data_IF_813485388948
#
_entry.id   IF_813485388948
#
_cell.length_a   1.000
_cell.length_b   1.000
_cell.length_c   1.000
_cell.angle_alpha   90.00
_cell.angle_beta   90.00
_cell.angle_gamma   90.00
#
_symmetry.space_group_name_H-M   'P 1'
#
loop_
_entity.id
_entity.type
_entity.pdbx_description
1 polymer ?
#
# COMPACT_ATOMS: atom_id res chain seq x y z
N UNK A 1 -11.07 -13.83 -9.42
CA UNK A 1 -9.89 -13.88 -7.87
C UNK A 1 -9.52 -12.80 -8.72
N UNK A 2 -8.97 -11.28 -8.29
CA UNK A 2 -7.79 -10.52 -8.17
C UNK A 2 -7.24 -9.78 -7.36
N UNK A 3 -6.05 -9.32 -7.46
CA UNK A 3 -5.02 -9.33 -6.65
C UNK A 3 -5.29 -7.61 -7.12
N UNK A 4 -5.06 -6.94 -5.63
CA UNK A 4 -5.40 -5.58 -5.52
C UNK A 4 -3.53 -4.80 -5.08
N UNK A 5 -3.03 -4.22 -5.53
CA UNK A 5 -1.58 -3.50 -5.40
C UNK A 5 -2.55 -2.33 -5.26
N UNK A 6 -2.49 -1.31 -4.27
CA UNK A 6 -2.11 0.24 -3.69
C UNK A 6 -0.88 0.91 -3.44
N UNK A 7 -0.53 1.64 -4.20
CA UNK A 7 0.44 2.38 -4.10
C UNK A 7 -0.08 3.70 -3.30
N UNK A 8 0.25 3.69 -1.74
CA UNK A 8 -0.41 4.56 -1.59
C UNK A 8 0.84 5.29 -0.81
N UNK A 9 0.53 7.38 -1.73
CA UNK A 9 1.57 7.84 -1.68
C UNK A 9 1.23 9.14 -0.29
N UNK A 10 0.82 9.07 0.32
CA UNK A 10 0.81 9.92 1.83
C UNK A 10 0.76 8.64 2.82
N UNK A 11 1.14 8.01 3.70
CA UNK A 11 1.46 6.88 4.68
C UNK A 11 0.65 7.24 6.29
N UNK A 12 0.02 8.47 5.95
CA UNK A 12 -0.01 9.19 7.44
C UNK A 12 -1.87 8.47 7.32
N UNK A 13 -2.20 8.09 5.81
CA UNK A 13 -3.98 7.72 5.95
C UNK A 13 -3.56 6.03 6.13
N UNK A 14 -2.68 5.33 5.94
CA UNK A 14 -2.52 3.62 5.70
C UNK A 14 -3.56 3.18 6.82
N UNK A 15 -3.53 3.80 7.95
CA UNK A 15 -4.74 3.31 9.02
C UNK A 15 -6.35 3.02 8.58
N UNK A 16 -7.05 4.70 8.52
CA UNK A 16 -7.88 5.01 8.15
C UNK A 16 -7.89 4.06 6.18
N UNK A 17 -7.04 3.98 5.77
CA UNK A 17 -7.47 2.95 4.37
C UNK A 17 -7.71 1.97 4.40
N UNK A 18 -7.04 1.03 5.86
CA UNK A 18 -6.94 -0.10 6.37
C UNK A 18 -8.35 -0.57 7.13
N UNK A 19 -8.87 0.23 7.99
CA UNK A 19 -10.00 0.16 9.02
C UNK A 19 -11.05 0.18 7.52
N UNK A 20 -11.42 1.33 6.84
CA UNK A 20 -12.38 1.30 5.62
C UNK A 20 -12.02 0.24 5.10
N UNK A 21 -10.82 -0.43 4.27
CA UNK A 21 -11.52 -1.91 3.53
C UNK A 21 -11.54 -3.16 4.75
N UNK A 22 -11.65 -2.78 5.93
CA UNK A 22 -11.97 -3.69 6.68
C UNK A 22 -13.53 -3.75 6.83
N UNK A 23 -13.88 -2.72 7.18
CA UNK A 23 -15.78 -2.37 6.63
C UNK A 23 -16.21 -3.08 5.73
N UNK A 24 -15.33 -2.05 4.36
CA UNK A 24 -15.72 -3.00 3.09
C UNK A 24 -15.69 -4.51 3.75
N UNK A 25 -14.74 -5.28 3.54
CA UNK A 25 -15.25 -6.99 3.44
C UNK A 25 -13.80 -7.39 3.28
N UNK A 26 -12.95 -6.49 3.28
CA UNK A 26 -11.53 -7.12 3.14
C UNK A 26 -11.11 -7.79 4.29
N UNK A 27 -10.63 -8.94 4.20
CA UNK A 27 -10.72 -9.79 5.31
C UNK A 27 -8.70 -9.96 5.74
N UNK A 28 -7.97 -9.91 4.58
CA UNK A 28 -6.71 -9.75 4.70
C UNK A 28 -5.79 -8.85 3.92
N UNK A 29 -5.04 -7.96 4.15
CA UNK A 29 -4.46 -7.63 3.45
C UNK A 29 -2.74 -7.64 4.38
N UNK A 30 -1.53 -7.39 3.13
CA UNK A 30 -0.37 -7.15 3.54
C UNK A 30 0.40 -5.72 2.83
N UNK A 31 1.30 -5.34 4.04
CA UNK A 31 1.39 -3.75 3.83
C UNK A 31 2.94 -3.81 3.26
N UNK A 32 3.88 -3.09 2.37
CA UNK A 32 5.14 -3.01 2.40
C UNK A 32 5.47 -1.82 2.34
N UNK A 33 6.98 -1.26 2.87
CA UNK A 33 7.46 -0.36 2.82
C UNK A 33 7.66 0.04 0.58
N UNK A 34 7.86 1.50 0.74
CA UNK A 34 8.08 1.05 -0.84
C UNK A 34 8.66 3.09 -0.90
N UNK A 35 9.48 3.25 -1.73
CA UNK A 35 9.75 4.64 -2.37
C UNK A 35 9.62 4.80 -3.68
N UNK A 36 9.32 5.74 -3.88
CA UNK A 36 8.93 6.79 -5.59
C UNK A 36 10.26 6.14 -6.56
N UNK A 37 10.33 6.27 -7.64
CA UNK A 37 11.35 6.50 -8.56
C UNK A 37 12.03 7.69 -8.50
N UNK A 38 11.44 8.86 -8.62
CA UNK A 38 11.87 10.49 -8.09
C UNK A 38 12.81 10.15 -7.38
N UNK A 39 12.24 9.92 -5.67
CA UNK A 39 13.37 10.04 -5.20
C UNK A 39 14.49 9.27 -4.94
N UNK A 40 14.34 8.16 -5.33
CA UNK A 40 15.59 7.05 -6.09
C UNK A 40 16.57 7.92 -6.66
N UNK A 41 15.76 8.98 -7.78
CA UNK A 41 17.40 9.28 -8.72
C UNK A 41 17.02 10.55 -8.24
N UNK A 42 16.54 11.49 -7.59
CA UNK A 42 17.30 12.77 -6.30
C UNK A 42 18.28 12.09 -5.35
N UNK A 43 18.08 11.20 -5.06
CA UNK A 43 19.15 10.18 -3.71
C UNK A 43 18.12 10.93 -2.55
N UNK A 44 17.29 11.27 -2.67
CA UNK A 44 16.65 11.11 -1.33
C UNK A 44 15.82 9.66 -0.72
N UNK A 45 17.13 9.34 -0.01
CA UNK A 45 16.72 8.11 0.47
C UNK A 45 17.35 6.50 -0.14
N UNK A 46 18.41 7.21 -1.15
CA UNK A 46 19.68 5.82 -1.29
C UNK A 46 21.00 6.62 -1.01
N UNK A 47 21.36 5.93 0.05
CA UNK A 47 22.36 5.64 1.28
C UNK A 47 23.56 5.29 0.39
N UNK A 48 23.61 6.28 -0.60
CA UNK A 48 24.79 6.30 -1.67
C UNK A 48 25.89 7.42 -0.91
N UNK A 49 25.52 8.33 -0.17
CA UNK A 49 26.22 9.29 0.66
C UNK A 49 26.31 9.26 2.25
N UNK A 50 26.46 7.66 3.01
CA UNK A 50 26.32 7.57 4.23
C UNK A 50 28.44 8.41 4.60
N UNK A 51 28.37 9.15 5.13
CA UNK A 51 29.82 9.57 5.79
C UNK A 51 30.83 8.57 6.30
N UNK A 52 31.76 8.18 6.08
CA UNK A 52 32.40 6.96 6.90
C UNK A 52 32.69 6.88 8.15
N UNK A 53 31.96 8.13 9.07
CA UNK A 53 31.63 7.95 10.15
C UNK A 53 30.19 8.75 10.35
N UNK A 54 29.00 7.85 10.24
CA UNK A 54 27.78 8.56 10.66
C UNK A 54 27.53 8.89 11.70
N UNK A 55 26.69 9.91 11.69
CA UNK A 55 25.94 10.76 13.10
C UNK A 55 24.62 9.99 13.24
N UNK A 56 24.10 10.14 14.30
CA UNK A 56 22.37 9.34 14.68
C UNK A 56 21.44 10.16 13.92
N UNK A 57 21.43 11.29 13.44
CA UNK A 57 20.86 11.89 12.16
C UNK A 57 20.86 11.04 10.77
N UNK A 58 22.17 10.66 10.25
CA UNK A 58 22.17 9.69 9.06
C UNK A 58 21.35 8.27 9.43
N UNK A 59 20.92 8.22 10.61
CA UNK A 59 19.75 6.65 10.89
C UNK A 59 18.51 6.84 11.29
N UNK A 60 18.03 8.22 11.03
CA UNK A 60 16.58 9.26 11.11
C UNK A 60 16.46 8.93 9.85
N UNK A 61 15.94 8.21 9.24
CA UNK A 61 14.87 7.87 8.41
C UNK A 61 14.01 9.22 8.53
N UNK A 62 13.80 10.12 7.68
CA UNK A 62 12.39 10.88 8.06
C UNK A 62 11.21 9.62 7.75
N UNK A 63 10.61 9.80 8.97
CA UNK A 63 9.14 8.85 8.68
C UNK A 63 8.44 9.35 7.86
N UNK A 64 8.55 10.32 7.30
CA UNK A 64 7.30 11.12 6.44
C UNK A 64 7.82 11.07 4.58
N UNK A 65 8.23 10.35 4.73
CA UNK A 65 9.20 10.23 3.00
C UNK A 65 8.73 8.81 2.47
N UNK A 66 8.76 7.15 2.56
CA UNK A 66 8.34 6.04 2.79
C UNK A 66 6.82 6.12 1.96
N UNK A 67 6.59 5.77 0.74
CA UNK A 67 5.44 5.38 0.70
C UNK A 67 4.91 3.95 0.93
N UNK A 68 3.59 3.72 0.84
CA UNK A 68 2.91 2.42 1.33
C UNK A 68 2.52 1.86 0.42
N UNK A 69 2.79 0.15 0.32
CA UNK A 69 2.18 -0.51 -1.61
C UNK A 69 1.47 -1.12 -0.18
N UNK A 70 -0.24 -1.52 -0.39
CA UNK A 70 -0.84 -2.56 0.21
C UNK A 70 -1.17 -3.69 -0.88
N UNK A 71 -1.47 -4.80 -0.20
CA UNK A 71 -1.50 -6.05 -1.20
C UNK A 71 -2.84 -6.36 -0.85
N UNK A 72 -3.77 -6.75 -1.58
CA UNK A 72 -4.84 -7.82 -0.75
C UNK A 72 -5.37 -8.83 -2.00
N UNK A 73 -5.49 -9.61 -2.01
CA UNK A 73 -6.45 -10.43 -3.06
C UNK A 73 -7.54 -10.80 -3.02
N UNK A 74 -8.61 -10.60 -3.95
CA UNK A 74 -10.55 -10.78 -3.39
C UNK A 74 -10.72 -11.64 -4.20
N UNK A 75 -11.58 -12.57 -4.08
CA UNK A 75 -12.55 -13.21 -5.13
C UNK A 75 -13.64 -12.98 -5.91
N UNK A 76 -14.16 -11.96 -5.80
CA UNK A 76 -15.04 -11.29 -6.68
C UNK A 76 -14.79 -10.07 -7.39
N UNK A 77 -15.27 -9.85 -8.70
CA UNK A 77 -15.12 -8.24 -9.29
C UNK A 77 -15.95 -7.02 -8.26
N UNK A 78 -16.68 -7.09 -8.29
CA UNK A 78 -17.61 -6.61 -7.32
C UNK A 78 -17.13 -6.01 -6.04
N UNK A 79 -16.31 -6.58 -5.39
CA UNK A 79 -15.35 -6.37 -4.72
C UNK A 79 -13.61 -5.26 -5.03
N UNK A 80 -13.63 -4.99 -5.89
CA UNK A 80 -12.97 -3.94 -6.60
C UNK A 80 -13.26 -2.27 -6.37
N UNK A 81 -15.08 -2.49 -6.86
CA UNK A 81 -15.25 -1.44 -6.86
C UNK A 81 -15.62 -0.58 -5.53
N UNK A 82 -16.29 -1.76 -4.45
CA UNK A 82 -16.02 -1.66 -2.91
C UNK A 82 -14.51 -0.73 -2.02
N UNK A 83 -13.30 -1.67 -2.86
CA UNK A 83 -12.18 -1.17 -1.95
C UNK A 83 -11.51 0.23 -3.06
N UNK A 84 -12.44 0.17 -4.11
CA UNK A 84 -11.70 1.78 -4.68
C UNK A 84 -12.75 2.47 -3.97
N UNK A 85 -13.98 2.71 -3.82
CA UNK A 85 -14.88 3.49 -3.31
C UNK A 85 -14.34 3.89 -1.87
N UNK A 86 -14.19 2.57 -1.08
CA UNK A 86 -13.16 2.46 0.60
C UNK A 86 -12.31 3.82 0.21
N UNK A 87 -11.34 3.38 -0.74
CA UNK A 87 -10.07 4.13 -0.51
C UNK A 87 -10.25 5.64 -1.36
N UNK A 88 -10.54 5.88 -1.64
CA UNK A 88 -11.50 7.05 -2.27
C UNK A 88 -11.96 8.27 -1.13
N UNK A 89 -12.73 7.33 -0.33
CA UNK A 89 -13.47 8.40 0.76
C UNK A 89 -12.71 9.07 1.46
N UNK A 90 -10.89 8.21 1.74
CA UNK A 90 -9.61 8.42 2.54
C UNK A 90 -9.10 9.35 1.71
N UNK A 91 -8.74 8.62 0.72
CA UNK A 91 -7.44 9.13 -0.10
C UNK A 91 -8.19 10.64 -0.96
N UNK A 92 -9.29 10.92 -1.48
CA UNK A 92 -9.99 11.44 -2.51
C UNK A 92 -9.83 11.07 -4.07
N UNK A 93 -9.64 11.22 -4.91
CA UNK A 93 -9.80 10.81 -6.26
C UNK A 93 -8.64 10.31 -6.39
N UNK A 94 -8.39 8.86 -7.16
CA UNK A 94 -6.79 8.56 -6.99
C UNK A 94 -6.25 9.36 -8.79
N UNK A 95 -7.03 9.71 -9.20
CA UNK A 95 -7.18 10.37 -11.03
C UNK A 95 -6.20 12.22 -10.20
N UNK A 96 -6.82 12.24 -9.26
CA UNK A 96 -6.05 13.37 -8.65
C UNK A 96 -4.44 13.28 -8.36
N UNK A 97 -3.74 14.16 -8.34
CA UNK A 97 -1.86 14.42 -8.03
C UNK A 97 -1.73 14.08 -6.52
N UNK A 98 -0.32 12.94 -6.14
CA UNK A 98 -0.21 13.05 -4.88
C UNK A 98 -0.89 12.03 -3.82
N UNK A 99 -1.86 11.43 -4.39
CA UNK A 99 -3.32 10.61 -3.64
C UNK A 99 -2.18 8.99 -3.65
N UNK A 100 -2.19 8.74 -5.18
CA UNK A 100 -1.77 7.39 -4.80
C UNK A 100 -2.03 6.15 -6.48
N UNK A 101 -2.09 5.23 -6.43
CA UNK A 101 -2.08 4.30 -7.76
C UNK A 101 -2.96 3.08 -7.28
N UNK A 102 -3.87 2.73 -8.33
CA UNK A 102 -4.40 1.37 -7.48
C UNK A 102 -4.26 0.50 -8.81
N UNK A 103 -3.96 -0.85 -8.97
CA UNK A 103 -3.35 -1.68 -9.90
C UNK A 103 -4.55 -3.00 -9.54
N UNK A 104 -5.48 -3.64 -10.62
CA UNK A 104 -6.12 -4.63 -10.68
C UNK A 104 -5.66 -5.86 -11.22
N UNK A 105 -5.27 -7.07 -10.64
CA UNK A 105 -4.62 -8.11 -12.03
C UNK A 105 -5.40 -9.42 -11.49
N UNK A 106 -5.77 -9.77 -12.69
CA UNK A 106 -6.46 -11.27 -12.51
C UNK A 106 -5.43 -12.10 -12.02
N UNK A 107 -5.84 -13.02 -11.28
CA UNK A 107 -5.06 -14.19 -10.40
C UNK A 107 -5.62 -15.35 -11.08
N UNK A 108 -4.72 -15.99 -11.83
CA UNK A 108 -5.30 -17.60 -12.35
C UNK A 108 -5.08 -18.57 -11.23
N UNK A 109 -4.20 -19.10 -10.30
CA UNK A 109 -4.53 -19.21 -9.06
C UNK A 109 -3.56 -19.01 -7.95
N UNK A 110 -4.48 -19.32 -7.12
CA UNK A 110 -3.47 -18.94 -5.81
C UNK A 110 -3.97 -20.16 -4.76
N UNK A 111 -3.31 -20.20 -3.45
CA UNK A 111 -2.88 -21.14 -2.73
C UNK A 111 -3.12 -20.43 -1.20
N UNK A 112 -3.81 -21.09 0.01
CA UNK A 112 -3.45 -20.33 1.57
C UNK A 112 -3.98 -19.08 0.89
N UNK A 113 -5.33 -18.52 0.39
CA UNK A 113 -6.66 -17.96 0.45
C UNK A 113 -7.58 -18.52 1.18
N UNK A 114 -8.14 -19.41 0.99
CA UNK A 114 -8.99 -20.04 2.19
C UNK A 114 -8.56 -20.97 3.26
N UNK A 115 -7.65 -20.66 4.68
CA UNK A 115 -7.63 -21.63 5.40
C UNK A 115 -9.20 -22.47 5.69
N UNK A 116 -9.19 -23.38 6.00
CA UNK A 116 -9.52 -24.12 6.10
C UNK A 116 -9.76 -24.69 8.04
N UNK A 117 -10.42 -24.04 8.98
CA UNK A 117 -10.51 -23.48 10.07
C UNK A 117 -10.89 -22.55 10.77
N UNK A 118 -11.10 -21.60 10.07
CA UNK A 118 -12.10 -20.31 10.53
C UNK A 118 -13.05 -20.60 10.85
N UNK A 119 -13.71 -21.48 11.63
CA UNK A 119 -15.90 -20.74 12.26
C UNK A 119 -15.17 -19.86 12.85
N UNK A 120 -16.03 -18.93 11.96
CA UNK A 120 -16.77 -17.67 12.68
C UNK A 120 -16.91 -18.24 14.03
#
# INVERSE_FOLDING_TARGET
MYLIILFLYNPDLLEEVLKEWEEAGVENATVQFSTGMERVIQKQGIRDDIPLIPSLDDFYEAPETVSRTIFTAVKEEAMIDKILAATQRITGDLNNEKTGVMLVLPVLKAYGIDKQGKSK
#
